data_IF_196006993278
#
_entry.id   IF_196006993278
#
_cell.length_a   1.000
_cell.length_b   1.000
_cell.length_c   1.000
_cell.angle_alpha   90.00
_cell.angle_beta   90.00
_cell.angle_gamma   90.00
#
_symmetry.space_group_name_H-M   'P 1'
#
loop_
_entity.id
_entity.type
_entity.pdbx_description
1 polymer ?
#
# COMPACT_ATOMS: atom_id res chain seq x y z
N UNK A 1 -59.83 -36.64 40.55
CA UNK A 1 -58.85 -35.67 40.19
C UNK A 1 -58.82 -34.93 39.20
N UNK A 2 -59.02 -33.20 38.77
CA UNK A 2 -59.36 -32.33 37.91
C UNK A 2 -58.27 -31.99 36.87
N UNK A 3 -59.14 -32.36 36.13
CA UNK A 3 -59.24 -31.14 34.54
C UNK A 3 -58.06 -30.06 34.25
N UNK A 4 -58.27 -29.47 33.12
CA UNK A 4 -57.34 -29.19 31.95
C UNK A 4 -56.72 -27.53 32.10
N UNK A 5 -55.91 -27.18 31.64
CA UNK A 5 -55.79 -26.08 31.19
C UNK A 5 -54.25 -25.87 30.19
N UNK A 6 -54.70 -24.90 29.15
CA UNK A 6 -54.72 -24.27 27.47
C UNK A 6 -54.04 -22.73 27.51
N UNK A 7 -53.43 -21.99 26.69
CA UNK A 7 -52.37 -22.55 25.80
C UNK A 7 -50.97 -21.11 26.03
N UNK A 8 -50.04 -20.96 25.73
CA UNK A 8 -50.07 -20.01 24.91
C UNK A 8 -48.99 -19.60 24.10
N UNK A 9 -49.37 -19.16 22.37
CA UNK A 9 -48.78 -18.93 21.16
C UNK A 9 -47.59 -18.11 21.60
N UNK A 10 -46.50 -18.47 20.79
CA UNK A 10 -45.27 -17.60 20.62
C UNK A 10 -45.07 -17.57 19.42
N UNK A 11 -45.10 -16.38 18.68
CA UNK A 11 -44.45 -15.68 17.49
C UNK A 11 -43.85 -14.85 17.71
N UNK A 12 -42.71 -15.11 16.55
CA UNK A 12 -41.52 -13.98 15.83
C UNK A 12 -40.07 -13.78 16.63
N UNK A 13 -39.00 -14.32 15.98
CA UNK A 13 -37.77 -13.40 15.93
C UNK A 13 -36.76 -13.42 15.11
N UNK A 14 -37.53 -12.99 13.88
CA UNK A 14 -36.61 -12.85 12.75
C UNK A 14 -35.07 -12.36 13.15
N UNK A 15 -33.95 -12.34 13.16
CA UNK A 15 -32.83 -11.77 12.93
C UNK A 15 -32.15 -12.38 12.05
N UNK A 16 -32.08 -12.34 10.46
CA UNK A 16 -31.31 -11.36 10.27
C UNK A 16 -29.90 -12.29 9.66
N UNK A 17 -29.95 -12.85 8.36
CA UNK A 17 -29.06 -13.08 7.19
C UNK A 17 -28.95 -11.85 6.61
N UNK A 18 -28.49 -10.87 6.93
CA UNK A 18 -28.16 -9.40 6.42
C UNK A 18 -26.33 -9.00 6.69
N UNK A 19 -25.70 -9.82 7.59
CA UNK A 19 -24.18 -9.70 7.64
C UNK A 19 -23.33 -10.08 6.86
N UNK A 20 -23.60 -11.53 6.04
CA UNK A 20 -22.76 -12.38 5.37
C UNK A 20 -21.70 -11.15 4.27
N UNK A 21 -22.94 -10.72 3.26
CA UNK A 21 -22.72 -9.54 2.19
C UNK A 21 -21.96 -8.33 1.85
N UNK A 22 -21.83 -7.83 3.36
CA UNK A 22 -20.97 -6.41 3.86
C UNK A 22 -19.99 -7.27 4.53
N UNK A 23 -19.33 -8.26 4.78
CA UNK A 23 -17.94 -8.80 4.57
C UNK A 23 -17.27 -9.07 3.92
N UNK A 24 -18.09 -9.56 2.78
CA UNK A 24 -17.61 -10.31 1.21
C UNK A 24 -17.06 -8.98 0.51
N UNK A 25 -18.45 -7.81 0.37
CA UNK A 25 -17.90 -6.89 -0.02
C UNK A 25 -16.86 -6.16 0.00
N UNK A 26 -16.43 -5.57 1.44
CA UNK A 26 -15.26 -4.93 1.81
C UNK A 26 -14.26 -5.95 1.35
N UNK A 27 -13.86 -7.30 1.39
CA UNK A 27 -12.56 -7.87 0.72
C UNK A 27 -13.12 -7.72 -0.65
N UNK A 28 -13.53 -7.83 -1.35
CA UNK A 28 -13.65 -7.58 -2.78
C UNK A 28 -13.09 -5.89 -3.34
N UNK A 29 -13.49 -5.31 -2.62
CA UNK A 29 -12.98 -3.77 -3.11
C UNK A 29 -11.60 -3.39 -2.42
N UNK A 30 -11.36 -3.93 -1.31
CA UNK A 30 -10.04 -4.38 -0.93
C UNK A 30 -8.84 -4.96 -1.43
N UNK A 31 -9.31 -6.07 -2.04
CA UNK A 31 -8.94 -6.67 -2.88
C UNK A 31 -8.33 -6.06 -4.22
N UNK A 32 -9.50 -5.11 -4.57
CA UNK A 32 -9.24 -4.60 -6.06
C UNK A 32 -8.14 -3.67 -5.80
N UNK A 33 -8.19 -2.72 -5.26
CA UNK A 33 -7.54 -1.49 -4.69
C UNK A 33 -5.93 -2.06 -4.00
N UNK A 34 -5.39 -2.99 -3.54
CA UNK A 34 -4.87 -3.54 -3.57
C UNK A 34 -3.91 -4.25 -4.94
N UNK A 35 -4.67 -5.14 -5.30
CA UNK A 35 -4.26 -5.22 -6.96
C UNK A 35 -3.59 -4.08 -7.44
N UNK A 36 -4.26 -3.00 -7.91
CA UNK A 36 -4.32 -1.77 -8.50
C UNK A 36 -3.07 -0.97 -7.56
N UNK A 37 -2.93 -1.29 -6.28
CA UNK A 37 -1.51 -0.58 -5.94
C UNK A 37 -0.29 -1.39 -5.88
N UNK A 38 -0.51 -2.87 -6.00
CA UNK A 38 0.68 -3.50 -6.82
C UNK A 38 1.17 -3.32 -7.94
N UNK A 39 -0.13 -3.53 -8.86
CA UNK A 39 0.50 -2.93 -10.17
C UNK A 39 0.83 -1.56 -10.92
N UNK A 40 0.47 -0.48 -9.51
CA UNK A 40 0.90 0.69 -9.82
C UNK A 40 -0.22 1.55 -10.82
N UNK A 41 -1.58 0.80 -10.60
CA UNK A 41 -2.44 1.42 -11.97
C UNK A 41 -3.83 2.20 -10.90
N UNK A 42 -3.19 2.85 -9.79
CA UNK A 42 -4.43 3.10 -9.18
C UNK A 42 -5.39 4.43 -9.77
N UNK A 43 -6.40 4.49 -9.93
CA UNK A 43 -7.21 5.52 -10.50
C UNK A 43 -7.06 6.56 -9.31
N UNK A 44 -7.09 7.91 -9.22
CA UNK A 44 -7.24 8.51 -8.48
C UNK A 44 -8.26 9.01 -7.12
N UNK A 45 -9.20 8.48 -7.63
CA UNK A 45 -10.32 8.10 -7.02
C UNK A 45 -10.41 6.68 -6.26
N UNK A 46 -9.39 5.70 -6.08
CA UNK A 46 -9.42 4.85 -5.18
C UNK A 46 -8.14 5.11 -4.49
N UNK A 47 -6.91 5.95 -4.42
CA UNK A 47 -6.22 6.68 -4.10
C UNK A 47 -6.43 6.39 -2.23
N UNK A 48 -7.31 7.17 -1.78
CA UNK A 48 -8.08 6.74 -0.37
C UNK A 48 -8.29 5.58 0.26
N UNK A 49 -8.90 5.23 -0.44
CA UNK A 49 -9.46 3.48 -0.02
C UNK A 49 -8.07 2.69 -0.07
N UNK A 50 -6.88 2.75 -0.61
CA UNK A 50 -5.95 2.15 -0.64
C UNK A 50 -4.99 2.43 0.65
N UNK A 51 -5.00 4.18 0.26
CA UNK A 51 -4.36 4.55 2.21
C UNK A 51 -4.96 4.01 3.45
N UNK A 52 -6.11 4.16 3.84
CA UNK A 52 -7.15 3.09 4.61
C UNK A 52 -6.59 2.00 4.58
N UNK A 53 -6.67 0.87 3.33
CA UNK A 53 -5.93 -0.18 3.38
C UNK A 53 -4.63 -0.27 4.18
N UNK A 54 -3.87 0.49 3.78
CA UNK A 54 -2.42 0.46 4.17
C UNK A 54 -2.77 0.86 5.85
N UNK A 55 -3.74 1.19 5.99
CA UNK A 55 -3.89 1.50 7.54
C UNK A 55 -4.05 0.41 8.63
N UNK A 56 -5.38 0.03 8.04
CA UNK A 56 -5.61 -1.60 8.28
C UNK A 56 -4.64 -2.31 8.29
N UNK A 57 -3.54 -2.47 7.61
CA UNK A 57 -2.47 -3.49 7.52
C UNK A 57 -1.19 -2.78 8.41
N UNK A 58 -1.43 -2.02 9.14
CA UNK A 58 -0.62 -1.07 10.27
C UNK A 58 0.80 -0.38 9.43
N UNK A 59 0.79 -0.31 8.26
CA UNK A 59 1.98 0.63 7.89
C UNK A 59 2.14 2.16 8.95
N UNK A 60 3.17 2.49 8.62
CA UNK A 60 3.66 3.53 9.42
C UNK A 60 2.69 4.87 8.58
N UNK A 61 2.06 5.71 9.41
CA UNK A 61 1.60 7.27 8.89
C UNK A 61 2.08 7.40 7.85
N UNK A 62 4.22 7.36 8.18
CA UNK A 62 5.07 8.52 7.01
C UNK A 62 4.87 7.55 5.87
N UNK A 63 4.91 5.95 6.11
CA UNK A 63 4.69 5.58 4.87
C UNK A 63 3.78 5.45 3.79
N UNK A 64 2.31 5.69 4.71
CA UNK A 64 1.20 6.14 4.20
C UNK A 64 0.99 7.18 3.11
N UNK A 65 1.35 8.51 3.59
CA UNK A 65 1.66 9.13 3.26
C UNK A 65 3.12 9.47 1.88
N UNK A 66 4.17 9.23 2.64
CA UNK A 66 4.87 8.56 1.02
C UNK A 66 4.28 7.93 -0.27
N UNK A 67 3.25 6.64 0.00
CA UNK A 67 2.53 5.94 -0.92
C UNK A 67 1.76 6.64 -1.58
N UNK A 68 0.74 7.84 -1.37
CA UNK A 68 -0.02 8.81 -1.38
C UNK A 68 0.27 9.77 -2.20
N UNK A 69 1.90 10.42 -2.08
CA UNK A 69 2.81 11.17 -3.00
C UNK A 69 3.03 10.60 -3.98
N UNK A 70 3.83 8.85 -4.24
CA UNK A 70 3.86 8.76 -5.27
C UNK A 70 3.27 8.55 -6.13
N UNK A 71 1.77 8.35 -5.55
CA UNK A 71 0.65 7.56 -6.71
C UNK A 71 0.12 9.19 -6.86
N UNK A 72 0.09 10.57 -6.30
CA UNK A 72 -0.04 11.54 -6.78
C UNK A 72 0.79 12.92 -6.82
N UNK A 73 2.03 12.40 -7.62
CA UNK A 73 3.18 12.97 -7.66
C UNK A 73 3.18 14.14 -7.71
N UNK A 74 3.65 15.51 -6.98
CA UNK A 74 3.83 16.62 -8.11
C UNK A 74 4.52 16.80 -8.81
N UNK A 75 3.57 17.55 -9.85
CA UNK A 75 4.19 17.78 -11.18
C UNK A 75 4.94 18.97 -11.48
N UNK A 76 5.55 19.25 -10.39
CA UNK A 76 6.47 20.65 -10.29
C UNK A 76 7.86 19.70 -10.37
N UNK A 77 8.42 18.53 -9.15
CA UNK A 77 9.45 18.43 -9.37
C UNK A 77 9.46 16.80 -9.90
N UNK A 78 9.96 16.48 -11.42
CA UNK A 78 10.15 15.19 -11.75
C UNK A 78 10.84 14.48 -11.08
N UNK A 79 11.59 14.80 -10.26
CA UNK A 79 12.46 13.72 -9.27
C UNK A 79 11.72 13.79 -7.74
N UNK A 80 10.88 14.40 -7.68
CA UNK A 80 10.04 14.07 -6.04
C UNK A 80 9.44 12.40 -5.93
N UNK A 81 9.09 12.02 -7.06
CA UNK A 81 8.63 10.34 -7.26
C UNK A 81 9.68 9.43 -6.59
N UNK A 82 10.97 9.77 -7.37
CA UNK A 82 12.01 8.75 -7.34
C UNK A 82 11.98 9.07 -5.32
N UNK A 83 12.34 10.19 -5.16
CA UNK A 83 12.99 10.31 -3.81
C UNK A 83 11.41 9.72 -2.50
N UNK A 84 10.39 10.06 -3.30
CA UNK A 84 9.81 9.64 -2.37
C UNK A 84 9.26 7.74 -2.41
N UNK A 85 9.87 7.52 -3.69
CA UNK A 85 9.80 6.18 -3.31
C UNK A 85 10.94 5.45 -2.77
N UNK A 86 12.41 6.22 -2.99
CA UNK A 86 13.30 5.63 -1.64
C UNK A 86 13.13 5.83 -0.34
N UNK A 87 12.74 7.40 -0.01
CA UNK A 87 12.23 7.04 1.17
C UNK A 87 11.05 6.06 1.99
N UNK A 88 10.25 5.88 0.99
CA UNK A 88 9.24 4.65 1.68
C UNK A 88 9.71 3.78 1.46
N UNK A 89 10.67 2.37 1.11
CA UNK A 89 11.64 1.75 1.09
C UNK A 89 12.50 1.86 2.50
N UNK A 90 12.74 2.50 2.70
CA UNK A 90 13.70 2.89 4.16
C UNK A 90 12.75 3.03 5.35
N UNK A 91 11.48 3.41 5.07
CA UNK A 91 10.62 3.30 6.02
C UNK A 91 10.20 2.18 6.22
N UNK A 92 9.92 1.44 5.08
CA UNK A 92 9.73 -0.05 5.02
C UNK A 92 10.64 -1.10 6.16
N UNK A 93 11.86 -0.63 5.76
CA UNK A 93 12.79 -1.50 6.16
C UNK A 93 13.10 -1.25 7.59
N UNK A 94 12.75 0.35 8.11
CA UNK A 94 12.89 0.71 9.19
C UNK A 94 11.55 0.13 10.24
N UNK A 95 10.53 0.63 9.99
CA UNK A 95 9.34 -0.29 10.22
C UNK A 95 8.64 -1.33 10.38
N UNK A 96 9.22 -2.04 9.85
CA UNK A 96 8.52 -3.44 9.57
C UNK A 96 9.82 -4.45 8.89
N UNK A 97 10.99 -4.61 9.53
CA UNK A 97 11.70 -5.62 8.94
C UNK A 97 11.91 -6.94 10.03
N UNK A 98 11.38 -6.68 10.91
CA UNK A 98 10.49 -7.73 11.36
C UNK A 98 9.62 -8.67 11.12
N UNK A 99 9.03 -7.74 10.09
CA UNK A 99 7.73 -8.78 9.71
C UNK A 99 8.04 -9.31 8.24
N UNK A 100 9.07 -8.49 7.15
CA UNK A 100 10.04 -9.17 6.37
C UNK A 100 10.16 -10.47 6.25
N UNK A 101 10.45 -11.32 5.70
CA UNK A 101 10.36 -12.77 5.24
C UNK A 101 11.86 -12.63 5.56
N UNK A 102 12.73 -13.60 6.07
CA UNK A 102 13.78 -13.89 6.44
C UNK A 102 14.94 -13.61 5.05
N UNK A 103 14.65 -14.15 4.23
CA UNK A 103 14.97 -14.18 3.13
C UNK A 103 15.27 -12.74 1.89
N UNK A 104 14.17 -11.71 2.69
CA UNK A 104 14.36 -10.02 2.25
C UNK A 104 15.79 -9.50 1.70
N UNK A 105 15.53 -9.11 0.99
CA UNK A 105 17.00 -8.31 0.53
C UNK A 105 17.52 -7.32 0.61
N UNK A 106 17.47 -6.96 2.28
CA UNK A 106 17.31 -5.92 2.82
C UNK A 106 18.77 -4.96 2.39
N UNK A 107 19.84 -5.75 2.69
CA UNK A 107 21.09 -4.84 2.19
C UNK A 107 20.88 -4.64 0.95
N UNK A 108 20.63 -5.52 0.06
CA UNK A 108 20.70 -4.86 -1.53
C UNK A 108 19.55 -4.12 -2.18
N UNK A 109 18.90 -3.78 -1.26
CA UNK A 109 17.74 -2.55 -1.10
C UNK A 109 18.35 -1.46 -0.65
N UNK A 110 19.04 -1.48 0.59
CA UNK A 110 19.79 -0.29 0.80
C UNK A 110 20.65 0.60 0.04
N UNK A 111 21.36 -0.37 -0.29
CA UNK A 111 22.47 -0.25 -1.49
C UNK A 111 22.34 0.04 -2.95
N UNK A 112 20.73 -0.32 -3.01
CA UNK A 112 20.40 0.51 -4.30
C UNK A 112 19.69 1.62 -4.43
N UNK A 113 18.97 2.17 -3.06
CA UNK A 113 18.51 3.59 -2.39
C UNK A 113 19.57 4.58 -2.39
N UNK A 114 20.84 4.13 -2.05
CA UNK A 114 21.88 5.09 -2.04
C UNK A 114 22.52 5.14 -3.57
N UNK A 115 22.28 4.33 -4.38
CA UNK A 115 22.98 4.31 -5.92
C UNK A 115 21.76 5.30 -6.37
N UNK A 116 20.24 5.17 -6.05
CA UNK A 116 19.83 6.44 -6.87
C UNK A 116 19.80 7.27 -6.54
N UNK A 117 20.23 7.83 -5.26
CA UNK A 117 20.13 8.96 -4.75
C UNK A 117 21.33 9.90 -5.28
N UNK A 118 22.70 8.81 -5.38
CA UNK A 118 23.76 9.42 -5.69
C UNK A 118 23.32 9.48 -7.32
N UNK A 119 22.14 8.95 -7.95
CA UNK A 119 21.87 9.38 -9.36
C UNK A 119 20.87 10.60 -9.82
N UNK A 120 20.03 10.79 -8.84
CA UNK A 120 19.24 11.96 -8.78
C UNK A 120 20.01 13.31 -8.32
N UNK A 121 20.88 12.92 -7.76
CA UNK A 121 21.78 15.00 -7.44
C UNK A 121 22.61 14.67 -8.71
N UNK A 122 23.06 13.62 -9.44
CA UNK A 122 23.93 13.52 -10.65
C UNK A 122 22.96 14.81 -11.51
N UNK A 123 21.40 14.13 -11.86
CA UNK A 123 20.42 14.36 -12.36
C UNK A 123 20.01 16.30 -12.15
N UNK A 124 20.38 16.26 -11.16
CA UNK A 124 20.06 17.81 -10.59
C UNK A 124 21.09 18.51 -10.74
N UNK A 125 22.47 18.16 -10.93
CA UNK A 125 23.71 18.97 -11.49
C UNK A 125 23.72 19.00 -12.63
N UNK A 126 22.71 18.08 -13.31
CA UNK A 126 23.18 18.28 -14.48
C UNK A 126 22.78 19.28 -15.40
N UNK A 127 23.40 20.16 -16.59
CA UNK A 127 23.14 21.14 -17.18
C UNK A 127 21.90 20.71 -18.26
N UNK A 128 20.55 21.18 -18.00
CA UNK A 128 19.52 20.57 -18.95
C UNK A 128 18.70 19.52 -18.55
N UNK A 129 18.87 18.63 -17.56
CA UNK A 129 18.19 17.86 -17.29
C UNK A 129 18.12 16.41 -18.05
N UNK A 130 18.91 15.39 -17.57
CA UNK A 130 19.18 14.04 -18.62
C UNK A 130 18.24 13.17 -18.52
N UNK A 131 16.88 13.20 -19.41
CA UNK A 131 15.74 13.05 -19.92
C UNK A 131 16.02 11.03 -19.54
N UNK A 132 17.24 10.99 -20.13
CA UNK A 132 17.14 9.31 -20.17
C UNK A 132 17.44 9.05 -18.86
N UNK A 133 18.43 9.46 -18.10
CA UNK A 133 18.75 9.27 -16.58
C UNK A 133 17.80 9.29 -15.90
N UNK A 134 16.67 10.24 -15.92
CA UNK A 134 15.72 10.25 -14.88
C UNK A 134 14.94 8.99 -15.47
N UNK A 135 14.68 9.06 -16.57
CA UNK A 135 13.81 7.43 -16.85
C UNK A 135 14.39 6.98 -16.22
N UNK A 136 15.27 6.28 -15.99
CA UNK A 136 16.07 5.25 -15.60
C UNK A 136 15.81 5.16 -14.56
N UNK A 137 16.52 6.14 -13.41
CA UNK A 137 15.61 6.36 -12.11
C UNK A 137 14.81 6.02 -11.71
N UNK A 138 13.73 6.66 -12.21
CA UNK A 138 11.81 6.21 -12.16
C UNK A 138 12.25 5.23 -12.26
N UNK A 139 12.46 4.03 -13.31
CA UNK A 139 12.31 2.84 -13.33
C UNK A 139 12.68 1.83 -12.33
N UNK A 140 14.25 1.92 -11.38
CA UNK A 140 15.06 1.62 -10.75
C UNK A 140 13.89 1.71 -9.52
N UNK A 141 13.47 3.03 -9.29
CA UNK A 141 13.29 3.53 -7.82
C UNK A 141 11.64 2.79 -7.62
N UNK A 142 11.23 2.85 -8.90
CA UNK A 142 9.53 1.91 -9.38
C UNK A 142 9.79 0.32 -8.43
N UNK A 143 10.88 -0.55 -9.12
CA UNK A 143 11.28 -1.79 -9.33
C UNK A 143 11.41 -2.22 -7.53
N UNK A 144 12.39 -0.94 -7.07
CA UNK A 144 13.07 -0.90 -5.81
C UNK A 144 11.67 -1.01 -5.01
N UNK A 145 10.81 0.43 -4.96
CA UNK A 145 9.41 0.09 -4.15
C UNK A 145 8.76 -0.63 -4.32
N UNK A 146 8.05 -1.44 -5.29
CA UNK A 146 7.24 -2.60 -5.72
C UNK A 146 7.77 -3.74 -5.10
N UNK A 147 9.38 -4.01 -5.26
CA UNK A 147 10.09 -5.53 -4.49
C UNK A 147 9.82 -5.24 -2.61
N UNK A 148 10.18 -3.92 -2.33
CA UNK A 148 10.03 -3.95 -0.54
C UNK A 148 8.37 -4.01 -0.32
N UNK A 149 8.08 -3.51 -0.89
CA UNK A 149 6.62 -3.21 -0.65
C UNK A 149 5.59 -4.41 -0.87
N UNK A 150 6.30 -5.82 -1.99
CA UNK A 150 5.40 -6.81 -2.15
C UNK A 150 6.29 -7.72 -0.73
N UNK A 151 7.15 -7.70 -0.34
CA UNK A 151 7.68 -8.00 0.61
C UNK A 151 7.20 -7.99 2.03
N UNK A 152 7.07 -6.50 2.04
CA UNK A 152 6.11 -6.12 3.01
C UNK A 152 4.85 -6.27 4.13
N UNK A 153 3.92 -6.91 2.44
CA UNK A 153 3.04 -7.41 2.43
C UNK A 153 2.62 -8.99 3.25
N UNK A 154 3.75 -9.76 3.38
CA UNK A 154 3.59 -10.84 3.17
C UNK A 154 2.57 -11.70 2.15
N UNK A 155 2.82 -13.25 2.51
CA UNK A 155 1.63 -14.26 1.66
C UNK A 155 0.88 -14.77 2.82
#
# INVERSE_FOLDING_TARGET
>A
MTTAKKPVRRTIAKKSGANAKGKAAVNLKAAAAIIQLVEGIIPPEAVDQAMNWLKEQHFSDKFIELTKQIRLPDKKDPLSKVENQCKAVEELIETRSSVLADDAPISQWRLEVEKIRAGVELVRNAAGGDLKMRRELEKRAGKLYDSAFKAALGK
#
